data_IF_955984516273
#
_entry.id   IF_955984516273
#
_cell.length_a   1.000
_cell.length_b   1.000
_cell.length_c   1.000
_cell.angle_alpha   90.00
_cell.angle_beta   90.00
_cell.angle_gamma   90.00
#
_symmetry.space_group_name_H-M   'P 1'
#
loop_
_entity.id
_entity.type
_entity.pdbx_description
1 polymer ?
#
# COMPACT_ATOMS: atom_id res chain seq x y z
N UNK A 1 53.55 21.96 6.07
CA UNK A 1 53.01 20.81 5.18
C UNK A 1 52.73 20.52 6.84
N UNK A 2 50.63 20.42 6.28
CA UNK A 2 50.32 19.89 7.49
C UNK A 2 49.24 18.86 6.72
N UNK A 3 48.64 18.25 7.13
CA UNK A 3 48.03 16.65 6.16
C UNK A 3 46.14 17.59 6.50
N UNK A 4 45.83 17.58 5.17
CA UNK A 4 44.59 18.10 5.15
C UNK A 4 43.39 16.42 5.91
N UNK A 5 42.57 16.80 6.49
CA UNK A 5 41.43 16.27 6.91
C UNK A 5 40.33 16.13 5.72
N UNK A 6 40.38 14.70 5.20
CA UNK A 6 39.01 14.18 4.74
C UNK A 6 37.84 14.27 4.98
N UNK A 7 36.66 14.63 4.27
CA UNK A 7 35.66 14.66 5.04
C UNK A 7 34.97 12.93 4.67
N UNK A 8 34.67 12.56 5.67
CA UNK A 8 34.29 11.29 6.29
C UNK A 8 32.57 10.99 5.27
N UNK A 9 32.84 9.79 4.48
CA UNK A 9 31.65 9.48 3.79
C UNK A 9 30.56 8.86 4.78
N UNK A 10 30.23 8.80 5.95
CA UNK A 10 29.65 8.00 6.24
C UNK A 10 28.37 8.25 7.23
N UNK A 11 27.95 9.82 5.93
CA UNK A 11 26.87 10.17 6.62
C UNK A 11 25.46 9.38 5.34
N UNK A 12 26.13 9.74 3.96
CA UNK A 12 25.31 9.43 2.84
C UNK A 12 24.96 7.61 2.99
N UNK A 13 25.88 6.57 3.31
CA UNK A 13 25.34 5.22 3.45
C UNK A 13 24.29 4.81 3.88
N UNK A 14 24.24 5.61 5.34
CA UNK A 14 22.98 5.16 6.15
C UNK A 14 21.76 5.60 5.66
N UNK A 15 21.41 6.71 4.98
CA UNK A 15 20.29 7.01 4.60
C UNK A 15 19.89 6.55 3.01
N UNK A 16 21.02 6.16 2.71
CA UNK A 16 20.47 5.04 1.23
C UNK A 16 20.21 4.19 1.81
N UNK A 17 20.54 3.15 2.94
CA UNK A 17 20.16 2.01 2.77
C UNK A 17 19.13 1.83 3.81
N UNK A 18 18.62 2.62 4.21
CA UNK A 18 17.00 3.24 4.93
C UNK A 18 16.07 3.33 3.70
N UNK A 19 16.91 3.97 2.57
CA UNK A 19 15.67 4.21 1.62
C UNK A 19 15.85 3.04 0.59
N UNK A 20 17.58 2.10 0.47
CA UNK A 20 17.24 0.79 -0.05
C UNK A 20 16.16 -0.21 0.56
N UNK A 21 16.56 -0.49 2.06
CA UNK A 21 15.16 -1.34 2.41
C UNK A 21 13.63 -0.75 2.53
N UNK A 22 13.52 0.36 2.28
CA UNK A 22 12.20 1.11 1.79
C UNK A 22 11.51 0.75 0.69
N UNK A 23 12.67 -0.23 -0.29
CA UNK A 23 12.36 0.27 -1.84
C UNK A 23 12.31 -1.57 -2.03
N UNK A 24 13.28 -2.75 -1.39
CA UNK A 24 13.91 -3.72 -2.22
C UNK A 24 12.82 -5.06 -1.43
N UNK A 25 11.97 -5.16 -0.72
CA UNK A 25 11.22 -5.66 -0.13
C UNK A 25 9.49 -6.26 -1.00
N UNK A 26 8.74 -6.41 -1.71
CA UNK A 26 8.06 -7.00 -1.46
C UNK A 26 7.54 -8.45 -0.81
N UNK A 27 8.01 -7.87 0.44
CA UNK A 27 7.20 -8.58 1.21
C UNK A 27 7.33 -7.90 2.64
N UNK A 28 6.73 -7.83 3.68
CA UNK A 28 6.40 -7.31 5.17
C UNK A 28 6.06 -5.79 5.17
N UNK A 29 4.86 -5.49 5.60
CA UNK A 29 4.19 -6.06 6.45
C UNK A 29 4.98 -5.51 7.80
N UNK A 30 4.15 -4.60 8.31
CA UNK A 30 4.75 -4.14 9.70
C UNK A 30 5.06 -2.46 10.10
N UNK A 31 6.11 -2.23 8.69
CA UNK A 31 6.91 -1.20 9.28
C UNK A 31 6.19 -0.11 8.57
N UNK A 32 5.59 -0.53 7.64
CA UNK A 32 4.26 1.15 7.50
C UNK A 32 3.44 1.38 7.92
N UNK A 33 3.08 0.28 9.02
CA UNK A 33 1.97 0.50 10.61
C UNK A 33 2.78 1.52 11.46
N UNK A 34 4.09 1.19 11.52
CA UNK A 34 4.90 1.70 12.59
C UNK A 34 5.49 2.90 11.89
N UNK A 35 5.29 3.60 11.01
CA UNK A 35 5.97 4.68 10.51
C UNK A 35 4.46 5.75 10.24
N UNK A 36 3.22 5.04 10.22
CA UNK A 36 1.77 5.96 10.28
C UNK A 36 1.51 6.04 11.74
N UNK A 37 2.09 5.41 12.59
CA UNK A 37 1.91 5.57 13.84
C UNK A 37 2.71 6.59 14.53
N UNK A 38 3.94 6.85 13.87
CA UNK A 38 5.30 7.57 14.75
C UNK A 38 4.86 9.09 13.90
N UNK A 39 3.78 9.19 12.98
CA UNK A 39 3.55 10.49 12.86
C UNK A 39 2.01 11.05 14.04
N UNK A 40 1.97 10.47 15.05
CA UNK A 40 0.95 11.14 15.68
C UNK A 40 2.24 11.54 16.89
N UNK A 41 1.96 12.95 17.83
CA UNK A 41 2.86 13.35 18.56
C UNK A 41 2.92 12.35 19.91
N UNK A 42 3.88 11.59 19.71
CA UNK A 42 4.11 11.07 21.31
C UNK A 42 3.87 9.60 21.30
N UNK A 43 4.24 8.88 20.03
CA UNK A 43 3.86 7.35 19.81
C UNK A 43 5.22 6.92 19.15
N UNK A 44 5.87 6.33 20.29
CA UNK A 44 7.37 5.59 19.13
C UNK A 44 6.74 4.06 19.08
N UNK A 45 5.83 3.40 18.31
CA UNK A 45 6.06 1.95 17.55
C UNK A 45 7.12 1.27 17.01
N UNK A 46 8.14 0.40 18.16
CA UNK A 46 8.62 -0.48 17.51
C UNK A 46 8.60 -1.34 16.18
N UNK A 47 8.74 -1.60 15.38
CA UNK A 47 8.31 -2.46 14.22
C UNK A 47 8.17 -3.73 14.88
N UNK A 48 8.94 -4.47 15.49
CA UNK A 48 9.67 -5.99 16.40
C UNK A 48 8.23 -6.40 17.24
N UNK A 49 7.65 -5.36 18.10
CA UNK A 49 6.46 -5.62 19.01
C UNK A 49 5.13 -5.99 18.82
N UNK A 50 4.64 -6.12 17.64
CA UNK A 50 3.42 -6.27 17.02
C UNK A 50 3.50 -7.11 15.70
N UNK A 51 2.22 -8.31 15.98
CA UNK A 51 2.64 -9.44 14.33
C UNK A 51 0.96 -9.06 13.81
N UNK A 52 0.34 -8.95 12.86
CA UNK A 52 -0.35 -9.26 12.24
C UNK A 52 -0.88 -10.47 12.06
N UNK A 53 -1.78 -11.11 12.48
CA UNK A 53 -2.20 -12.38 12.58
C UNK A 53 -3.56 -12.40 12.08
N UNK A 54 -4.15 -13.41 10.83
CA UNK A 54 -4.84 -13.38 10.39
C UNK A 54 -5.73 -14.27 11.26
N UNK A 55 -6.89 -13.91 11.60
CA UNK A 55 -8.22 -14.91 12.90
C UNK A 55 -9.03 -15.74 11.60
N UNK A 56 -8.90 -16.74 11.61
CA UNK A 56 -9.95 -17.76 11.16
C UNK A 56 -10.98 -18.43 11.82
N UNK A 57 -11.21 -17.96 13.16
CA UNK A 57 -11.69 -18.65 13.54
C UNK A 57 -13.39 -17.45 13.52
N UNK A 58 -14.59 -17.91 14.05
CA UNK A 58 -15.91 -17.28 14.12
C UNK A 58 -15.98 -15.87 14.06
N UNK A 59 -14.88 -15.06 13.97
CA UNK A 59 -15.41 -13.60 13.82
C UNK A 59 -13.86 -13.27 12.58
N UNK A 60 -13.94 -13.66 11.09
CA UNK A 60 -13.07 -13.46 10.50
C UNK A 60 -12.84 -11.91 9.99
N UNK A 61 -11.06 -12.13 10.97
CA UNK A 61 -10.41 -10.65 10.42
C UNK A 61 -9.26 -10.59 10.54
N UNK A 62 -8.65 -9.26 10.75
CA UNK A 62 -7.28 -8.81 11.00
C UNK A 62 -7.08 -9.26 11.97
N UNK A 63 -6.18 -9.51 12.98
CA UNK A 63 -5.79 -9.11 14.16
C UNK A 63 -4.00 -8.29 14.46
N UNK A 64 -4.47 -7.27 15.27
CA UNK A 64 -2.65 -6.90 15.59
C UNK A 64 -2.54 -8.04 16.77
N UNK A 65 -1.17 -8.67 17.09
CA UNK A 65 -0.61 -9.51 18.45
C UNK A 65 0.40 -8.74 18.95
N UNK A 66 0.59 -8.60 20.16
CA UNK A 66 1.46 -7.99 20.70
C UNK A 66 3.11 -9.12 20.62
N UNK A 67 3.63 -9.46 20.11
CA UNK A 67 4.71 -10.54 19.95
C UNK A 67 5.93 -10.57 21.16
N UNK A 68 6.12 -11.85 21.20
CA UNK A 68 7.15 -12.12 22.96
C UNK A 68 8.53 -11.53 21.74
N UNK A 69 9.03 -10.10 22.42
CA UNK A 69 10.25 -9.75 22.32
C UNK A 69 11.40 -9.84 23.41
N UNK A 70 11.78 -10.64 23.87
CA UNK A 70 12.45 -10.63 24.71
C UNK A 70 13.96 -9.21 25.13
N UNK A 71 13.91 -8.79 24.33
CA UNK A 71 15.28 -7.97 23.73
C UNK A 71 14.55 -6.47 24.02
N UNK A 72 13.88 -6.19 23.62
CA UNK A 72 13.31 -4.81 23.87
C UNK A 72 12.90 -4.16 25.54
N UNK A 73 13.06 -3.17 25.66
CA UNK A 73 13.40 -2.52 27.08
C UNK A 73 12.26 -1.43 27.51
N UNK A 74 12.11 -1.50 29.01
CA UNK A 74 10.45 -1.34 29.61
C UNK A 74 10.15 0.08 28.96
N UNK A 75 10.24 1.03 27.81
CA UNK A 75 9.63 2.26 27.80
C UNK A 75 8.61 2.08 27.00
N UNK A 76 8.23 0.62 26.69
CA UNK A 76 7.07 0.15 25.22
C UNK A 76 5.86 0.49 26.01
N UNK A 77 5.54 1.37 24.79
CA UNK A 77 3.85 2.21 24.44
C UNK A 77 2.72 0.90 25.33
N UNK A 78 3.13 -0.52 25.08
CA UNK A 78 2.22 -2.00 25.59
C UNK A 78 3.19 -2.33 26.86
N UNK A 79 3.54 -1.41 27.64
CA UNK A 79 4.04 -2.54 29.33
C UNK A 79 3.01 -2.87 29.88
N UNK A 80 2.72 -3.76 30.58
CA UNK A 80 1.34 -4.53 31.50
C UNK A 80 0.65 -5.24 30.28
N UNK A 81 0.81 -5.06 28.42
CA UNK A 81 -0.35 -5.90 27.90
C UNK A 81 0.48 -7.69 27.87
N UNK A 82 -0.05 -8.34 28.13
CA UNK A 82 0.18 -9.95 27.88
C UNK A 82 1.08 -9.80 26.21
N UNK A 83 1.82 -10.82 26.21
CA UNK A 83 2.29 -10.97 25.13
C UNK A 83 1.14 -12.49 24.31
N UNK A 84 0.79 -12.04 23.10
CA UNK A 84 -0.11 -12.86 22.38
C UNK A 84 -1.57 -12.26 22.65
N UNK A 85 -1.40 -10.78 23.49
CA UNK A 85 -2.86 -10.44 23.23
C UNK A 85 -3.49 -9.88 22.27
N UNK A 86 -4.31 -9.85 21.77
CA UNK A 86 -5.34 -9.17 20.15
C UNK A 86 -5.10 -7.70 20.81
N UNK A 87 -4.67 -7.03 20.23
CA UNK A 87 -4.41 -5.55 20.26
C UNK A 87 -5.43 -4.55 19.62
N UNK A 88 -5.58 -5.43 18.12
CA UNK A 88 -7.13 -4.81 17.32
C UNK A 88 -6.99 -5.91 16.30
N UNK A 89 -8.99 -5.58 16.34
CA UNK A 89 -9.61 -6.75 15.36
C UNK A 89 -9.93 -5.58 14.67
N UNK A 90 -9.49 -6.08 13.05
CA UNK A 90 -10.48 -5.52 11.73
C UNK A 90 -11.42 -6.96 11.13
N UNK A 91 -12.91 -6.67 11.48
CA UNK A 91 -13.34 -7.34 10.50
C UNK A 91 -12.91 -7.72 9.21
N UNK A 92 -13.54 -8.43 7.99
CA UNK A 92 -12.87 -8.65 6.53
C UNK A 92 -13.90 -7.83 6.08
N UNK A 93 -15.14 -7.86 6.87
CA UNK A 93 -16.48 -6.58 5.55
C UNK A 93 -15.56 -5.21 5.71
N UNK A 94 -14.87 -5.01 6.45
CA UNK A 94 -14.22 -3.44 6.49
C UNK A 94 -12.77 -3.48 5.71
N UNK A 95 -12.53 -4.63 5.26
CA UNK A 95 -11.28 -4.58 3.86
C UNK A 95 -11.63 -4.86 3.31
N UNK A 96 -10.40 -3.47 2.06
CA UNK A 96 -11.29 -3.08 0.88
C UNK A 96 -10.51 -4.59 -0.48
N UNK A 97 -10.59 -5.61 -0.55
CA UNK A 97 -10.53 -6.60 -1.20
C UNK A 97 -10.43 -6.40 -2.99
N UNK A 98 -9.77 -7.46 -3.56
CA UNK A 98 -9.78 -6.85 -5.22
C UNK A 98 -11.11 -7.06 -5.99
N UNK A 99 -12.00 -8.32 -5.28
CA UNK A 99 -13.55 -7.99 -5.79
C UNK A 99 -14.41 -6.97 -5.91
N UNK A 100 -13.69 -5.95 -4.87
CA UNK A 100 -14.30 -4.57 -4.70
C UNK A 100 -13.77 -3.72 -6.04
N UNK A 101 -12.94 -4.10 -6.68
CA UNK A 101 -12.12 -3.56 -7.92
C UNK A 101 -12.96 -4.57 -9.10
N UNK A 102 -12.96 -5.46 -9.04
CA UNK A 102 -13.75 -6.66 -9.87
C UNK A 102 -15.04 -5.91 -9.83
N UNK A 103 -15.90 -5.66 -8.98
CA UNK A 103 -17.50 -5.22 -9.06
C UNK A 103 -17.42 -3.22 -9.60
N UNK A 104 -16.02 -2.82 -10.11
CA UNK A 104 -16.36 -1.30 -11.01
C UNK A 104 -16.65 -1.61 -11.95
N UNK A 105 -17.14 -0.64 -12.74
CA UNK A 105 -17.30 -0.60 -14.40
C UNK A 105 -16.38 -0.96 -15.05
N UNK A 106 -15.00 0.00 -14.67
CA UNK A 106 -13.43 -0.37 -15.33
C UNK A 106 -13.21 -1.89 -14.78
N UNK A 107 -13.52 -2.57 -13.61
CA UNK A 107 -13.44 -3.90 -13.27
C UNK A 107 -14.06 -4.97 -14.15
N UNK A 108 -15.75 -4.86 -14.18
CA UNK A 108 -16.15 -5.77 -15.04
C UNK A 108 -16.26 -5.79 -16.57
N UNK A 109 -15.64 -4.26 -16.96
CA UNK A 109 -15.21 -4.28 -18.32
C UNK A 109 -14.23 -5.23 -18.41
N UNK A 110 -12.90 -5.07 -17.94
CA UNK A 110 -11.78 -5.28 -18.06
C UNK A 110 -12.15 -7.27 -18.25
N UNK A 111 -12.67 -7.72 -16.96
CA UNK A 111 -12.98 -9.33 -16.40
C UNK A 111 -13.69 -9.74 -17.50
N UNK A 112 -14.83 -9.36 -18.31
CA UNK A 112 -15.29 -9.69 -19.66
C UNK A 112 -14.65 -10.08 -20.85
N UNK A 113 -13.42 -9.21 -20.85
CA UNK A 113 -11.82 -9.56 -21.57
C UNK A 113 -11.34 -9.62 -21.33
N UNK A 114 -11.40 -10.98 -20.12
CA UNK A 114 -10.04 -11.57 -19.63
C UNK A 114 -9.49 -13.14 -20.10
N UNK A 115 -9.81 -13.08 -21.59
CA UNK A 115 -8.86 -13.65 -22.41
C UNK A 115 -7.55 -13.12 -22.67
N UNK A 116 -7.89 -11.59 -23.44
CA UNK A 116 -7.07 -10.42 -23.71
C UNK A 116 -6.52 -10.05 -22.94
N UNK A 117 -6.90 -9.72 -21.16
CA UNK A 117 -6.39 -9.03 -20.40
C UNK A 117 -5.95 -9.47 -19.24
N UNK A 118 -4.80 -9.65 -18.70
CA UNK A 118 -5.23 -10.22 -17.35
C UNK A 118 -4.18 -9.15 -16.79
N UNK A 119 -4.52 -8.85 -15.23
CA UNK A 119 -3.92 -7.75 -14.39
C UNK A 119 -4.29 -8.47 -12.95
N UNK A 120 -3.41 -8.57 -12.23
CA UNK A 120 -3.09 -8.55 -10.82
C UNK A 120 -3.76 -7.90 -9.92
N UNK A 121 -4.29 -8.97 -8.78
CA UNK A 121 -5.16 -8.51 -7.99
C UNK A 121 -4.76 -6.60 -7.28
N UNK A 122 -3.08 -6.49 -7.06
CA UNK A 122 -3.37 -5.10 -6.67
C UNK A 122 -3.53 -4.06 -7.99
N UNK A 123 -3.66 -4.04 -9.07
CA UNK A 123 -4.38 -3.27 -9.84
C UNK A 123 -5.58 -3.40 -9.69
N UNK A 124 -6.39 -4.21 -9.37
CA UNK A 124 -8.01 -4.35 -9.07
C UNK A 124 -8.32 -3.14 -8.23
N UNK A 125 -7.09 -3.19 -6.77
CA UNK A 125 -7.36 -2.12 -5.87
C UNK A 125 -6.95 -0.94 -6.22
N UNK A 126 -5.88 -0.86 -7.19
CA UNK A 126 -5.69 0.38 -7.92
C UNK A 126 -6.60 0.88 -8.27
N UNK A 127 -7.55 0.34 -9.56
CA UNK A 127 -8.44 0.81 -10.05
C UNK A 127 -10.05 1.41 -9.46
N UNK A 128 -10.11 0.28 -7.97
CA UNK A 128 -11.15 0.67 -7.14
C UNK A 128 -10.50 1.95 -6.41
N UNK A 129 -9.60 2.05 -5.88
CA UNK A 129 -8.80 3.33 -5.71
C UNK A 129 -9.01 4.56 -6.30
N UNK A 130 -9.16 4.47 -7.65
CA UNK A 130 -9.38 5.54 -8.48
C UNK A 130 -10.67 5.75 -8.42
N UNK A 131 -11.65 4.85 -9.26
CA UNK A 131 -12.85 5.49 -9.44
C UNK A 131 -13.61 5.88 -7.73
N UNK A 132 -13.02 5.17 -6.48
CA UNK A 132 -13.43 5.56 -5.43
C UNK A 132 -13.05 7.28 -4.88
N UNK A 133 -11.96 7.11 -5.29
CA UNK A 133 -11.52 8.98 -5.09
C UNK A 133 -12.27 9.83 -6.16
N UNK A 134 -12.39 9.38 -7.68
CA UNK A 134 -13.33 10.04 -8.26
C UNK A 134 -14.94 10.41 -7.95
N UNK A 135 -15.07 9.53 -7.74
CA UNK A 135 -16.65 9.58 -7.23
C UNK A 135 -16.78 10.66 -6.16
N UNK A 136 -15.96 10.53 -4.86
CA UNK A 136 -16.16 11.34 -3.71
C UNK A 136 -15.93 12.74 -4.86
N UNK A 137 -15.02 13.18 -5.18
CA UNK A 137 -14.81 14.51 -5.84
C UNK A 137 -16.20 15.05 -6.70
N UNK A 138 -16.62 14.19 -7.49
CA UNK A 138 -17.45 14.79 -8.16
C UNK A 138 -19.23 14.57 -7.57
N UNK A 139 -18.97 13.83 -6.55
CA UNK A 139 -20.07 13.80 -5.39
C UNK A 139 -20.70 14.74 -4.91
N UNK A 140 -20.58 15.53 -5.08
CA UNK A 140 -21.57 17.10 -4.54
C UNK A 140 -22.72 16.12 -3.54
N UNK A 141 -23.27 15.45 -2.27
CA UNK A 141 -24.37 15.33 -1.32
C UNK A 141 -24.98 14.38 -2.29
N UNK A 142 -25.02 14.16 -3.47
CA UNK A 142 -25.59 13.13 -4.18
C UNK A 142 -24.95 11.47 -4.61
N UNK A 143 -25.08 10.68 -3.83
CA UNK A 143 -25.04 9.73 -3.39
C UNK A 143 -24.84 9.01 -5.09
N UNK A 144 -24.33 8.36 -5.72
CA UNK A 144 -24.49 7.24 -6.79
C UNK A 144 -23.47 6.63 -6.00
N UNK A 145 -24.14 5.02 -5.40
CA UNK A 145 -23.38 4.08 -4.83
C UNK A 145 -22.71 4.70 -3.60
N UNK A 146 -23.55 4.88 -2.36
CA UNK A 146 -22.83 5.22 -1.61
C UNK A 146 -21.72 3.89 -0.75
N UNK A 147 -20.47 4.80 -0.71
CA UNK A 147 -19.37 3.67 0.00
C UNK A 147 -19.79 3.44 1.23
N UNK A 148 -19.27 2.47 1.77
CA UNK A 148 -19.42 2.93 3.04
C UNK A 148 -18.33 3.65 3.80
N UNK A 149 -19.12 3.83 4.97
CA UNK A 149 -18.79 5.36 5.57
C UNK A 149 -16.95 5.07 6.29
N UNK A 150 -16.50 3.59 6.36
CA UNK A 150 -15.20 3.37 6.80
C UNK A 150 -14.16 3.13 5.35
N UNK A 151 -14.88 2.90 4.24
CA UNK A 151 -13.87 3.33 3.07
C UNK A 151 -13.76 4.56 2.97
N UNK A 152 -15.19 5.52 2.88
CA UNK A 152 -14.88 6.86 2.49
C UNK A 152 -14.05 7.70 3.60
N UNK A 153 -14.11 7.29 4.71
CA UNK A 153 -12.68 7.78 5.98
C UNK A 153 -11.69 7.16 5.46
N UNK A 154 -11.74 5.63 5.18
CA UNK A 154 -9.95 5.71 5.00
C UNK A 154 -9.56 6.89 3.70
N UNK A 155 -10.31 7.07 2.67
CA UNK A 155 -10.05 7.75 1.76
C UNK A 155 -9.55 9.34 2.06
N UNK A 156 -9.66 9.88 3.09
CA UNK A 156 -9.21 11.30 3.51
C UNK A 156 -7.75 10.91 4.28
N UNK A 157 -7.30 9.86 4.88
CA UNK A 157 -6.49 9.59 5.68
C UNK A 157 -4.83 9.17 4.42
N UNK A 158 -5.42 8.97 3.47
CA UNK A 158 -4.38 8.63 2.24
C UNK A 158 -3.54 9.70 1.89
N UNK A 159 -2.41 9.88 1.96
CA UNK A 159 -1.21 10.87 1.23
C UNK A 159 -1.89 11.10 -0.17
N UNK A 160 -1.69 12.41 0.04
CA UNK A 160 -1.71 13.31 -1.62
C UNK A 160 -0.64 12.66 -2.47
N UNK A 161 -0.79 13.08 -3.95
CA UNK A 161 -0.01 12.43 -4.80
C UNK A 161 1.14 13.39 -4.67
N UNK A 162 0.98 14.46 -4.62
CA UNK A 162 2.72 15.57 -4.10
C UNK A 162 3.33 14.91 -2.88
N UNK A 163 2.99 14.13 -1.85
CA UNK A 163 3.76 13.39 -0.78
C UNK A 163 4.64 12.58 -1.19
N UNK A 164 4.09 11.81 -2.58
CA UNK A 164 4.79 10.95 -2.86
C UNK A 164 6.08 10.77 -3.18
N UNK A 165 6.64 12.30 -3.66
CA UNK A 165 7.93 12.82 -4.38
C UNK A 165 9.22 11.79 -3.06
N UNK A 166 8.99 10.90 -1.99
CA UNK A 166 9.83 9.89 -0.97
C UNK A 166 10.12 8.91 -1.96
N UNK A 167 9.12 8.45 -3.09
CA UNK A 167 9.38 7.34 -3.87
C UNK A 167 10.37 7.61 -4.97
N UNK A 168 11.61 7.43 -5.55
CA UNK A 168 12.02 7.12 -6.78
C UNK A 168 10.84 6.72 -7.98
N UNK A 169 10.15 6.50 -8.15
CA UNK A 169 8.85 6.33 -8.93
C UNK A 169 8.21 7.78 -9.44
N UNK A 170 8.07 8.25 -8.34
CA UNK A 170 7.21 9.83 -8.94
C UNK A 170 8.70 10.83 -8.67
N UNK A 171 10.07 10.94 -8.97
CA UNK A 171 10.77 11.51 -9.43
C UNK A 171 10.94 11.89 -10.22
N UNK A 172 11.25 13.33 -10.73
CA UNK A 172 11.25 14.21 -12.56
C UNK A 172 12.67 12.60 -12.98
N UNK A 173 12.18 12.87 -14.28
CA UNK A 173 13.96 11.79 -14.99
C UNK A 173 15.39 12.79 -14.55
N UNK A 174 15.26 13.91 -14.63
CA UNK A 174 16.45 14.92 -14.36
C UNK A 174 16.83 13.83 -13.04
N UNK A 175 16.46 13.81 -11.37
CA UNK A 175 16.51 13.32 -10.78
C UNK A 175 16.43 11.85 -10.77
N UNK A 176 16.29 11.35 -11.47
CA UNK A 176 16.62 9.96 -11.40
C UNK A 176 17.98 9.40 -11.59
N UNK A 177 18.07 10.26 -12.99
CA UNK A 177 19.25 10.26 -13.83
C UNK A 177 20.30 10.63 -13.09
N UNK A 178 20.35 11.79 -12.70
CA UNK A 178 21.39 11.94 -11.96
C UNK A 178 21.61 11.66 -10.38
N UNK A 179 20.99 10.91 -9.70
CA UNK A 179 20.98 10.57 -8.83
C UNK A 179 20.93 9.05 -8.63
N UNK A 180 21.00 8.67 -9.31
CA UNK A 180 20.71 6.82 -9.31
C UNK A 180 20.94 6.10 -11.11
N UNK A 181 21.59 7.10 -11.49
CA UNK A 181 22.25 6.20 -12.66
C UNK A 181 23.14 5.38 -13.10
N UNK A 182 23.26 4.27 -12.89
CA UNK A 182 24.27 2.99 -13.00
C UNK A 182 23.76 1.81 -11.50
N UNK A 183 22.95 2.31 -10.86
CA UNK A 183 22.11 1.58 -10.27
C UNK A 183 21.53 0.36 -10.38
N UNK A 184 21.39 -0.30 -9.87
CA UNK A 184 20.28 -1.47 -9.81
C UNK A 184 18.70 -0.88 -9.51
N UNK A 185 18.60 0.31 -8.55
CA UNK A 185 17.75 0.71 -8.41
C UNK A 185 17.06 1.93 -9.35
N UNK A 186 17.92 2.73 -9.83
CA UNK A 186 17.20 3.36 -11.52
C UNK A 186 16.50 2.13 -12.16
N UNK A 187 17.84 1.24 -12.67
CA UNK A 187 16.45 0.37 -13.65
C UNK A 187 15.48 -0.12 -12.89
N UNK A 188 15.39 -0.85 -11.80
CA UNK A 188 13.91 -1.07 -10.85
C UNK A 188 12.57 -0.18 -11.46
N UNK A 189 13.32 1.42 -11.01
CA UNK A 189 12.18 2.23 -10.89
C UNK A 189 12.04 2.27 -12.31
N UNK A 190 12.34 2.29 -13.36
CA UNK A 190 11.77 2.32 -14.96
C UNK A 190 11.49 1.22 -15.01
N UNK A 191 11.62 0.21 -14.65
CA UNK A 191 10.32 -1.12 -14.80
C UNK A 191 9.45 -0.74 -14.23
N UNK A 192 9.63 -0.56 -13.19
CA UNK A 192 7.88 -0.18 -12.62
C UNK A 192 7.10 0.95 -13.16
N UNK A 193 7.85 2.05 -13.24
CA UNK A 193 6.99 2.83 -14.37
C UNK A 193 6.64 2.09 -15.83
N UNK A 194 7.09 1.99 -16.62
CA UNK A 194 7.33 1.33 -17.84
C UNK A 194 5.93 0.22 -17.61
N UNK A 195 6.27 -1.05 -16.21
CA UNK A 195 5.01 -1.58 -15.71
C UNK A 195 3.52 -0.91 -15.69
N UNK A 196 3.40 -0.35 -14.92
CA UNK A 196 2.29 0.33 -14.46
C UNK A 196 1.88 1.04 -15.48
N UNK A 197 2.59 2.31 -16.38
CA UNK A 197 2.22 3.04 -17.57
C UNK A 197 1.30 2.28 -19.00
N UNK A 198 2.10 0.80 -18.96
CA UNK A 198 1.65 -0.40 -19.70
C UNK A 198 0.01 -0.72 -19.27
N UNK A 199 0.19 -0.96 -18.13
CA UNK A 199 -1.16 -1.54 -17.60
C UNK A 199 -2.59 -0.03 -17.55
N UNK A 200 -1.79 0.87 -16.94
CA UNK A 200 -2.67 2.21 -16.80
C UNK A 200 -3.16 2.23 -18.90
N UNK A 201 -2.33 2.05 -19.79
CA UNK A 201 -2.78 1.94 -21.26
C UNK A 201 -4.04 0.40 -21.77
N UNK A 202 -3.31 -0.29 -20.90
CA UNK A 202 -4.33 -1.75 -21.27
C UNK A 202 -5.90 -1.31 -20.70
N UNK A 203 -5.54 -0.91 -19.42
CA UNK A 203 -6.94 -0.52 -18.67
C UNK A 203 -7.88 0.23 -19.68
N UNK A 204 -6.95 1.21 -20.11
CA UNK A 204 -7.38 2.83 -21.31
C UNK A 204 -8.43 2.36 -22.44
N UNK A 205 -7.84 0.76 -23.11
CA UNK A 205 -7.99 0.35 -24.03
C UNK A 205 -9.02 -0.53 -23.75
N UNK A 206 -9.17 -1.43 -22.76
CA UNK A 206 -10.35 -2.31 -22.00
C UNK A 206 -11.98 -0.96 -21.69
N UNK A 207 -11.26 0.04 -21.36
CA UNK A 207 -12.16 0.63 -20.71
C UNK A 207 -11.88 1.84 -21.08
N UNK A 208 -11.90 2.57 -22.42
CA UNK A 208 -11.58 4.21 -22.43
C UNK A 208 -12.43 5.18 -21.31
N UNK A 209 -13.24 4.95 -20.55
CA UNK A 209 -14.01 6.16 -19.79
C UNK A 209 -13.30 6.07 -18.21
N UNK A 210 -12.37 4.92 -18.28
CA UNK A 210 -11.04 5.44 -17.20
C UNK A 210 -10.60 6.40 -16.98
N UNK A 211 -9.67 6.75 -18.58
CA UNK A 211 -8.92 7.74 -18.58
C UNK A 211 -9.23 9.01 -18.79
N UNK A 212 -11.04 9.22 -18.54
CA UNK A 212 -11.02 10.46 -18.35
C UNK A 212 -11.89 10.58 -16.61
N UNK A 213 -11.58 9.77 -15.74
CA UNK A 213 -11.79 9.79 -14.33
C UNK A 213 -10.32 9.89 -13.89
N UNK A 214 -9.27 8.52 -14.48
CA UNK A 214 -8.36 9.00 -13.62
C UNK A 214 -6.88 9.12 -14.45
N UNK A 215 -5.50 10.45 -14.40
CA UNK A 215 -5.05 10.31 -15.13
C UNK A 215 -3.60 9.23 -14.84
N UNK A 216 -2.48 8.84 -15.60
CA UNK A 216 -1.51 8.05 -15.05
C UNK A 216 -0.63 8.60 -14.06
N UNK A 217 -0.77 9.95 -13.62
CA UNK A 217 0.10 10.07 -11.96
C UNK A 217 -1.26 9.67 -10.97
N UNK A 218 -2.66 10.13 -11.22
CA UNK A 218 -2.98 9.06 -10.48
C UNK A 218 -3.18 7.99 -10.47
N UNK A 219 -3.27 6.63 -11.19
CA UNK A 219 -3.07 5.65 -11.56
C UNK A 219 -1.83 5.08 -10.51
N UNK A 220 -0.04 5.96 -10.93
CA UNK A 220 0.98 5.41 -9.94
C UNK A 220 0.62 6.31 -8.78
N UNK A 221 -0.18 6.79 -8.60
CA UNK A 221 -0.45 6.73 -7.12
C UNK A 221 -1.40 5.43 -6.39
N UNK A 222 -2.64 5.52 -7.17
CA UNK A 222 -2.71 4.67 -6.40
C UNK A 222 -2.27 3.53 -6.51
N UNK A 223 -1.57 3.03 -7.43
CA UNK A 223 -0.43 1.59 -7.09
C UNK A 223 0.52 1.53 -5.87
N UNK A 224 0.85 2.58 -5.82
CA UNK A 224 1.79 3.09 -4.32
C UNK A 224 1.10 3.17 -3.13
N UNK A 225 -0.31 3.42 -3.41
CA UNK A 225 -0.74 3.27 -1.98
C UNK A 225 -1.00 1.85 -1.67
N UNK A 226 -1.17 1.16 -2.90
CA UNK A 226 -1.38 -0.17 -3.05
C UNK A 226 -0.50 -0.94 -2.27
N UNK A 227 0.88 -0.98 -3.23
CA UNK A 227 1.97 -1.45 -2.82
C UNK A 227 2.43 -1.37 -1.37
N UNK A 228 1.95 -0.08 -0.51
CA UNK A 228 2.38 0.23 0.51
C UNK A 228 1.69 0.00 1.44
N UNK A 229 0.01 -0.64 1.64
CA UNK A 229 -0.49 -0.53 2.59
C UNK A 229 -1.62 -1.71 2.59
N UNK A 230 -1.42 -2.63 1.31
CA UNK A 230 -2.26 -4.05 1.08
C UNK A 230 -1.02 -5.07 2.38
N UNK A 231 -1.72 -5.64 2.37
CA UNK A 231 -1.81 -6.78 3.23
C UNK A 231 -1.58 -8.23 2.43
N UNK A 232 -1.27 -9.41 2.64
CA UNK A 232 -1.35 -10.43 2.08
C UNK A 232 -2.80 -11.63 3.15
N UNK A 233 -3.71 -11.76 2.47
CA UNK A 233 -4.72 -12.60 3.02
C UNK A 233 -4.56 -14.19 3.04
N UNK A 234 -4.25 -14.86 4.05
CA UNK A 234 -4.22 -16.27 3.83
C UNK A 234 -5.34 -16.92 3.02
N UNK A 235 -5.27 -17.89 2.19
CA UNK A 235 -6.26 -18.92 1.29
C UNK A 235 -7.56 -18.97 2.47
N UNK A 236 -7.31 -19.54 3.77
CA UNK A 236 -7.76 -20.37 4.56
C UNK A 236 -9.52 -19.12 4.84
N UNK A 237 -9.15 -18.15 4.38
CA UNK A 237 -10.54 -17.13 4.39
C UNK A 237 -11.20 -17.19 3.40
N UNK A 238 -11.44 -17.57 2.60
CA UNK A 238 -11.96 -17.42 1.23
C UNK A 238 -12.48 -18.64 0.82
N UNK A 239 -12.51 -20.08 1.90
CA UNK A 239 -12.93 -21.37 1.76
C UNK A 239 -14.67 -21.25 1.64
N UNK A 240 -15.49 -20.30 1.70
CA UNK A 240 -16.50 -20.36 1.70
C UNK A 240 -17.63 -19.44 0.65
N UNK A 241 -16.43 -18.87 0.07
CA UNK A 241 -16.50 -18.06 -1.48
C UNK A 241 -15.84 -18.86 -2.23
N UNK A 242 -17.02 -19.09 -3.72
CA UNK A 242 -16.57 -19.96 -4.29
C UNK A 242 -15.11 -19.86 -5.56
N UNK A 243 -14.73 -19.16 -5.11
CA UNK A 243 -13.29 -18.19 -5.49
C UNK A 243 -11.98 -18.26 -4.74
N UNK A 244 -11.03 -18.74 -5.17
CA UNK A 244 -9.95 -19.35 -4.32
C UNK A 244 -8.95 -17.87 -5.04
N UNK A 245 -9.38 -16.85 -4.93
CA UNK A 245 -8.35 -15.55 -4.36
C UNK A 245 -7.40 -15.48 -3.23
N UNK A 246 -5.98 -15.75 -3.88
CA UNK A 246 -4.73 -15.24 -2.36
C UNK A 246 -4.99 -13.88 -2.36
N UNK A 247 -6.02 -13.26 -1.28
CA UNK A 247 -6.44 -12.13 -1.52
C UNK A 247 -5.40 -11.20 -0.67
N UNK A 248 -5.03 -9.87 -1.67
CA UNK A 248 -4.51 -9.08 -0.97
C UNK A 248 -5.64 -7.62 -1.25
N UNK A 249 -5.14 -7.47 0.40
CA UNK A 249 -6.53 -6.22 0.92
C UNK A 249 -5.73 -5.01 1.38
N UNK A 250 -6.41 -4.32 1.18
CA UNK A 250 -6.42 -2.81 2.08
C UNK A 250 -7.09 -2.84 2.93
N UNK A 251 -6.95 -2.59 3.99
CA UNK A 251 -6.94 -2.66 5.59
C UNK A 251 -7.27 -1.23 5.60
N UNK A 252 -8.52 -0.76 5.69
CA UNK A 252 -8.84 0.72 6.45
C UNK A 252 -8.92 0.22 7.68
N UNK A 253 -7.76 0.23 8.51
CA UNK A 253 -7.85 0.37 10.10
C UNK A 253 -7.49 1.95 10.04
N UNK A 254 -8.43 2.02 11.73
CA UNK A 254 -8.27 2.36 12.43
C UNK A 254 -7.15 3.00 13.64
#
# INVERSE_FOLDING_TARGET
>A
VAPGTIPTANRMETEFLSLYLLILVGCYDLRVLAWQLQTLPGCYLHPAACVVQLDGTTERGIRVVKEQNPSLSSDDLFDGIPSNEILLSVPLENVILPSHGHETATGRAILDQSESISLDDHTFLAIWLCEATHQRKEGGSTRLQALPLHMESYLDTLPQSTAMRHLPVFWSDRDLTELLTGSQLYKDTLKIRARWKRSYQRIGEAYPPFQQICSLERFCWAKAIVYSRAFSLREDYFEDVNNVDRGVGLVPMA
#
